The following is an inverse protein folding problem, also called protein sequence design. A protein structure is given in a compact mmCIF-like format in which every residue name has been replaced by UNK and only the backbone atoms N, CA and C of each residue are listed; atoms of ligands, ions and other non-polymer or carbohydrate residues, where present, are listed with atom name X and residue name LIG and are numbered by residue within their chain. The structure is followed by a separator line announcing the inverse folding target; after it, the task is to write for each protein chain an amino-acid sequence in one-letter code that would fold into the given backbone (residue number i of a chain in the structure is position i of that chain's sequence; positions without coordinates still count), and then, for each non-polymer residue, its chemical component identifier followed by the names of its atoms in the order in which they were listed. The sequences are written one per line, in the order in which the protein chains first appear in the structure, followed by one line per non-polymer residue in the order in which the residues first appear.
data_IF_748605815685
#
_entry.id   IF_748605815685
#
_cell.length_a   1.000
_cell.length_b   1.000
_cell.length_c   1.000
_cell.angle_alpha   90.00
_cell.angle_beta   90.00
_cell.angle_gamma   90.00
#
_symmetry.space_group_name_H-M   'P 1'
#
loop_
_entity.id
_entity.type
_entity.pdbx_description
1 polymer ?
#
# COMPACT_ATOMS: atom_id res chain seq x y z
N UNK A 1 63.09 36.04 -13.43
CA UNK A 1 62.45 34.64 -13.13
C UNK A 1 60.99 34.91 -12.69
N UNK A 2 59.64 34.40 -13.30
CA UNK A 2 58.80 34.84 -12.99
C UNK A 2 58.37 33.24 -12.07
N UNK A 3 58.12 33.57 -11.13
CA UNK A 3 56.88 32.24 -10.69
C UNK A 3 55.29 32.33 -10.71
N UNK A 4 55.17 31.50 -12.03
CA UNK A 4 53.67 31.11 -12.43
C UNK A 4 53.29 30.17 -11.07
N UNK A 5 52.25 30.77 -9.93
CA UNK A 5 51.84 29.99 -9.34
C UNK A 5 50.27 29.61 -9.73
N UNK A 6 50.56 28.48 -10.27
CA UNK A 6 48.87 27.60 -9.96
C UNK A 6 47.89 27.46 -9.37
N UNK A 7 47.31 28.15 -9.25
CA UNK A 7 46.00 28.12 -7.90
C UNK A 7 45.46 26.97 -8.49
N UNK A 8 45.61 25.68 -7.90
CA UNK A 8 44.48 24.51 -8.65
C UNK A 8 43.04 24.61 -7.54
N UNK A 9 42.17 25.30 -7.96
CA UNK A 9 41.03 25.57 -7.55
C UNK A 9 40.18 23.91 -7.24
N UNK A 10 40.21 23.41 -5.98
CA UNK A 10 39.23 22.05 -6.02
C UNK A 10 37.99 22.32 -6.28
N UNK A 11 37.03 22.58 -6.98
CA UNK A 11 35.77 22.09 -6.93
C UNK A 11 35.28 21.33 -6.35
N UNK A 12 35.23 21.08 -5.02
CA UNK A 12 34.43 19.86 -4.16
C UNK A 12 33.16 20.26 -4.89
N UNK A 13 32.24 19.47 -5.71
CA UNK A 13 31.36 18.99 -6.14
C UNK A 13 29.94 18.26 -4.72
N UNK A 14 29.77 18.97 -4.00
CA UNK A 14 29.08 18.32 -2.65
C UNK A 14 27.95 17.81 -3.68
N UNK A 15 27.47 16.14 -3.86
CA UNK A 15 26.16 15.78 -4.50
C UNK A 15 25.29 15.46 -3.25
N UNK A 16 24.93 16.82 -2.85
CA UNK A 16 23.76 16.64 -1.95
C UNK A 16 22.87 15.57 -2.21
N UNK A 17 22.95 14.56 -1.69
CA UNK A 17 21.34 13.52 -2.06
C UNK A 17 20.66 14.27 -1.17
N UNK A 18 19.70 14.76 -1.71
CA UNK A 18 18.50 14.77 -1.25
C UNK A 18 17.82 13.45 -1.24
N UNK A 19 17.80 13.08 -0.25
CA UNK A 19 17.68 11.53 0.48
C UNK A 19 15.61 12.45 0.67
N UNK A 20 14.80 11.92 -0.24
CA UNK A 20 13.39 12.63 0.06
C UNK A 20 13.20 12.00 1.22
N UNK A 21 12.44 13.37 2.58
CA UNK A 21 11.87 12.50 3.88
C UNK A 21 10.71 11.53 3.80
N UNK A 22 10.76 10.87 3.92
CA UNK A 22 9.73 9.72 4.46
C UNK A 22 8.92 9.93 5.80
N UNK A 23 7.52 10.19 5.43
CA UNK A 23 6.74 10.85 6.63
C UNK A 23 5.56 9.50 6.81
N UNK A 24 5.03 8.93 7.62
CA UNK A 24 4.74 8.08 7.87
C UNK A 24 2.73 8.49 7.76
N UNK A 25 2.00 7.74 6.84
CA UNK A 25 0.70 7.69 6.95
C UNK A 25 0.26 6.75 7.67
N UNK A 26 -1.22 7.54 8.73
CA UNK A 26 -1.92 6.61 8.99
C UNK A 26 -3.05 5.60 8.25
N UNK A 27 -3.34 4.57 8.73
CA UNK A 27 -4.17 3.74 8.01
C UNK A 27 -5.11 2.87 8.74
N UNK A 28 -6.47 2.58 8.32
CA UNK A 28 -7.06 1.56 8.83
C UNK A 28 -7.32 0.34 8.27
N UNK A 29 -7.27 -0.80 8.57
CA UNK A 29 -7.96 -2.14 7.99
C UNK A 29 -9.22 -2.16 8.10
N UNK A 30 -9.66 -2.39 6.78
CA UNK A 30 -11.03 -2.93 6.41
C UNK A 30 -11.28 -4.47 6.64
N UNK A 31 -12.24 -4.76 7.57
CA UNK A 31 -12.56 -6.13 7.87
C UNK A 31 -13.97 -6.47 7.37
N UNK A 32 -14.15 -7.49 7.16
CA UNK A 32 -15.40 -8.44 7.06
C UNK A 32 -15.83 -7.95 5.45
N UNK A 33 -14.85 -7.88 4.53
CA UNK A 33 -15.53 -8.23 2.96
C UNK A 33 -15.15 -8.92 2.53
N UNK A 34 -15.03 -9.55 0.98
CA UNK A 34 -15.00 -10.62 0.28
C UNK A 34 -14.31 -10.21 -1.35
N UNK A 35 -13.78 -11.02 -1.59
CA UNK A 35 -13.90 -10.39 -3.29
C UNK A 35 -14.29 -10.82 -4.14
N UNK A 36 -15.36 -9.96 -5.12
CA UNK A 36 -16.02 -10.51 -6.26
C UNK A 36 -15.35 -11.02 -7.22
N UNK A 37 -14.50 -10.32 -7.73
CA UNK A 37 -13.88 -10.70 -8.43
C UNK A 37 -12.27 -11.27 -8.98
N UNK A 38 -11.70 -12.41 -8.88
CA UNK A 38 -10.58 -12.88 -8.23
C UNK A 38 -9.55 -12.46 -9.64
N UNK A 39 -9.83 -11.62 -10.42
CA UNK A 39 -8.92 -11.62 -11.58
C UNK A 39 -8.78 -10.11 -11.38
N UNK A 40 -8.37 -9.31 -10.27
CA UNK A 40 -8.42 -8.15 -10.28
C UNK A 40 -6.61 -8.08 -10.46
N UNK A 41 -6.18 -6.43 -10.47
CA UNK A 41 -4.89 -5.89 -10.23
C UNK A 41 -4.06 -6.51 -9.18
N UNK A 42 -3.40 -6.16 -9.07
CA UNK A 42 -2.55 -7.12 -7.38
C UNK A 42 -2.62 -5.04 -6.39
N UNK A 43 -2.65 -4.14 -6.97
CA UNK A 43 -2.85 -3.19 -6.27
C UNK A 43 -3.83 -2.60 -6.55
N UNK A 44 -4.78 -1.75 -5.92
CA UNK A 44 -5.81 -0.89 -6.65
C UNK A 44 -5.99 0.18 -5.81
N UNK A 45 -6.71 1.57 -6.33
CA UNK A 45 -6.59 2.31 -5.50
C UNK A 45 -8.30 2.73 -5.98
N UNK A 46 -8.84 3.26 -4.69
CA UNK A 46 -10.17 3.17 -5.36
C UNK A 46 -10.42 4.15 -4.53
N UNK A 47 -11.43 4.90 -4.93
CA UNK A 47 -11.84 6.45 -4.73
C UNK A 47 -13.33 6.58 -4.24
N UNK A 48 -13.93 5.81 -4.64
CA UNK A 48 -15.86 6.27 -4.92
C UNK A 48 -16.50 4.51 -4.13
N UNK A 49 -17.33 4.77 -3.75
CA UNK A 49 -18.05 3.62 -3.34
C UNK A 49 -19.20 3.13 -4.75
N UNK A 50 -19.12 3.36 -5.80
CA UNK A 50 -19.27 2.28 -6.34
C UNK A 50 -18.08 1.44 -7.07
N UNK A 51 -17.21 2.23 -7.26
CA UNK A 51 -15.74 1.36 -7.67
C UNK A 51 -15.57 0.29 -6.91
N UNK A 52 -15.74 1.04 -5.37
CA UNK A 52 -15.15 -0.53 -4.25
C UNK A 52 -16.72 -1.51 -4.42
N UNK A 53 -17.92 -1.56 -4.22
CA UNK A 53 -19.17 -2.31 -4.46
C UNK A 53 -18.43 -3.06 -5.75
N UNK A 54 -17.93 -2.85 -6.86
CA UNK A 54 -17.64 -3.72 -8.32
C UNK A 54 -16.53 -4.65 -8.03
N UNK A 55 -15.79 -4.40 -6.82
CA UNK A 55 -14.55 -5.28 -6.50
C UNK A 55 -14.78 -6.19 -5.01
N UNK A 56 -15.54 -5.26 -4.46
CA UNK A 56 -15.54 -6.12 -2.81
C UNK A 56 -17.29 -6.16 -2.45
N UNK A 57 -17.35 -7.18 -1.59
CA UNK A 57 -18.80 -7.88 -1.25
C UNK A 57 -18.77 -7.63 0.49
N UNK A 58 -19.91 -7.09 1.13
CA UNK A 58 -20.03 -7.47 2.59
C UNK A 58 -19.67 -8.49 3.02
N UNK A 59 -18.60 -8.94 3.83
CA UNK A 59 -19.04 -10.40 4.56
C UNK A 59 -19.17 -10.29 6.18
N UNK A 60 -20.38 -10.00 6.53
CA UNK A 60 -20.54 -9.85 7.54
C UNK A 60 -21.26 -11.24 8.36
N UNK A 61 -20.32 -11.30 9.63
CA UNK A 61 -20.63 -12.47 10.51
C UNK A 61 -21.23 -12.72 11.28
N UNK A 62 -21.48 -13.64 11.76
CA UNK A 62 -23.04 -13.30 13.67
C UNK A 62 -21.89 -12.90 14.61
N UNK A 63 -22.00 -12.31 15.37
CA UNK A 63 -20.82 -11.95 16.52
C UNK A 63 -20.95 -10.14 16.90
N UNK A 64 -19.62 -10.37 17.73
CA UNK A 64 -18.94 -9.12 17.88
C UNK A 64 -18.20 -8.88 17.03
N UNK A 65 -17.89 -7.90 16.28
CA UNK A 65 -16.96 -7.18 15.47
C UNK A 65 -17.18 -7.91 14.05
N UNK A 66 -18.46 -8.58 14.30
CA UNK A 66 -18.69 -9.05 12.42
C UNK A 66 -19.38 -8.34 11.54
N UNK A 67 -19.34 -7.15 11.30
CA UNK A 67 -19.87 -6.07 10.81
C UNK A 67 -18.96 -5.59 10.10
N UNK A 68 -18.93 -5.13 8.77
CA UNK A 68 -18.18 -4.34 7.66
C UNK A 68 -17.75 -3.44 8.08
N UNK A 69 -16.22 -2.97 8.27
CA UNK A 69 -15.72 -1.73 8.33
C UNK A 69 -16.36 -0.71 7.80
N UNK A 70 -17.07 0.67 7.79
CA UNK A 70 -17.61 1.21 7.09
C UNK A 70 -16.61 2.76 6.76
N UNK A 71 -16.42 2.68 5.56
CA UNK A 71 -15.75 3.54 4.60
C UNK A 71 -16.44 4.73 4.34
N UNK A 72 -16.02 5.98 4.34
CA UNK A 72 -16.56 6.74 3.81
C UNK A 72 -15.58 7.66 3.04
N UNK A 73 -16.05 7.51 2.02
CA UNK A 73 -15.36 8.08 0.59
C UNK A 73 -15.73 9.20 0.31
N UNK A 74 -16.37 10.22 0.92
CA UNK A 74 -16.18 11.80 1.27
C UNK A 74 -14.92 12.27 1.65
N UNK A 75 -14.63 11.06 2.81
CA UNK A 75 -13.26 11.98 3.51
C UNK A 75 -12.30 10.33 3.65
N UNK A 76 -12.38 9.64 2.87
CA UNK A 76 -11.27 8.79 2.83
C UNK A 76 -11.48 7.70 1.32
N UNK A 77 -9.98 7.42 1.02
CA UNK A 77 -10.16 6.16 -0.06
C UNK A 77 -9.24 4.86 0.20
N UNK A 78 -9.38 4.13 -0.31
CA UNK A 78 -9.21 2.70 -0.25
C UNK A 78 -8.16 1.82 -0.64
N UNK A 79 -6.99 1.92 -0.35
CA UNK A 79 -5.77 1.05 -1.07
C UNK A 79 -5.96 -0.50 -0.86
N UNK A 80 -5.88 -1.74 -1.73
CA UNK A 80 -6.08 -2.88 -1.58
C UNK A 80 -4.90 -3.41 -1.98
N UNK A 81 -4.95 -4.64 -1.27
CA UNK A 81 -3.78 -5.30 -2.03
C UNK A 81 -3.95 -6.63 -1.95
N UNK A 82 -3.80 -7.48 -3.43
CA UNK A 82 -4.39 -8.82 -3.58
C UNK A 82 -2.93 -9.53 -4.62
N UNK A 83 -3.53 -10.76 -3.82
CA UNK A 83 -2.42 -11.83 -4.26
C UNK A 83 -3.34 -12.82 -5.37
N UNK A 84 -2.80 -13.52 -6.33
CA UNK A 84 -3.62 -14.62 -6.90
C UNK A 84 -4.36 -15.70 -6.14
N UNK A 85 -5.04 -16.49 -6.38
CA UNK A 85 -5.54 -17.61 -5.82
C UNK A 85 -4.78 -18.26 -5.94
N UNK A 86 -4.35 -19.31 -4.08
CA UNK A 86 -3.58 -20.00 -3.81
C UNK A 86 -4.63 -21.61 -3.14
N UNK A 87 -4.00 -22.57 -3.03
CA UNK A 87 -4.05 -23.49 -2.59
C UNK A 87 -3.43 -23.68 -1.09
N UNK A 88 -2.37 -22.48 -1.15
CA UNK A 88 -1.31 -22.58 0.26
C UNK A 88 -2.06 -21.46 0.99
N UNK A 89 -1.58 -21.75 1.94
CA UNK A 89 -1.89 -20.84 3.63
C UNK A 89 -1.16 -19.93 2.98
N UNK A 90 -1.59 -18.52 2.83
CA UNK A 90 -0.98 -17.15 2.73
C UNK A 90 -1.81 -15.93 3.79
N UNK A 91 0.07 -15.67 4.50
CA UNK A 91 -0.80 -14.62 5.00
C UNK A 91 -0.26 -13.71 4.73
N UNK A 92 -1.22 -12.02 4.11
CA UNK A 92 -0.57 -11.37 3.92
C UNK A 92 -1.20 -9.72 4.57
N UNK A 93 0.24 -9.35 5.07
CA UNK A 93 -0.57 -8.27 6.27
C UNK A 93 0.41 -7.06 5.63
N UNK A 94 -0.29 -6.09 6.01
CA UNK A 94 0.07 -4.55 6.09
C UNK A 94 1.00 -4.42 6.98
N UNK A 95 2.42 -3.67 6.58
CA UNK A 95 3.52 -3.57 7.92
C UNK A 95 3.22 -2.21 7.79
N UNK A 96 3.17 -1.13 6.78
CA UNK A 96 3.33 0.42 6.81
C UNK A 96 3.19 0.82 5.92
N UNK A 97 2.56 2.76 5.58
CA UNK A 97 2.38 3.13 4.23
C UNK A 97 2.77 4.23 5.30
N UNK A 98 4.10 4.86 3.73
CA UNK A 98 4.53 6.10 3.96
C UNK A 98 4.75 7.06 2.89
N UNK A 99 4.22 8.30 3.29
CA UNK A 99 4.57 9.02 1.93
C UNK A 99 6.15 9.28 1.63
N UNK A 100 6.65 8.98 0.03
CA UNK A 100 7.91 9.56 0.27
C UNK A 100 7.97 10.06 -1.30
N UNK A 101 9.13 10.92 -1.72
CA UNK A 101 8.96 11.45 -2.96
C UNK A 101 7.57 11.60 -4.16
N UNK A 102 6.58 12.23 -2.81
CA UNK A 102 5.68 12.50 -4.15
C UNK A 102 4.77 10.96 -4.10
N UNK A 103 5.30 10.17 -3.75
CA UNK A 103 4.01 8.66 -3.74
C UNK A 103 4.07 8.23 -2.46
N UNK A 104 2.93 7.29 -2.66
CA UNK A 104 2.45 6.32 -1.35
C UNK A 104 3.16 5.01 -1.21
N UNK A 105 3.96 4.89 -0.40
CA UNK A 105 4.96 3.70 -0.61
C UNK A 105 3.99 2.74 0.88
N UNK A 106 3.68 1.28 0.32
CA UNK A 106 2.69 0.73 0.94
C UNK A 106 3.42 -0.71 1.21
N UNK A 107 4.34 -0.85 2.16
CA UNK A 107 4.99 -1.76 2.12
C UNK A 107 4.13 -3.06 3.07
N UNK A 108 4.33 -4.31 2.50
CA UNK A 108 3.46 -5.69 3.07
C UNK A 108 4.48 -6.45 3.12
N UNK A 109 3.74 -7.84 3.88
CA UNK A 109 4.25 -9.14 4.15
C UNK A 109 3.97 -10.03 4.10
N UNK A 110 4.78 -11.06 3.34
CA UNK A 110 3.98 -12.50 2.80
C UNK A 110 4.57 -13.76 3.45
N UNK A 111 3.47 -14.23 3.81
CA UNK A 111 4.05 -15.46 5.07
C UNK A 111 3.33 -16.71 4.38
N UNK A 112 3.94 -17.93 3.69
CA UNK A 112 3.43 -18.83 3.13
C UNK A 112 3.25 -20.28 3.81
N UNK A 113 2.44 -20.46 4.24
CA UNK A 113 2.35 -21.58 4.97
C UNK A 113 1.73 -23.80 4.00
N UNK A 114 1.59 -24.14 4.28
CA UNK A 114 1.21 -25.28 4.56
C UNK A 114 -0.18 -25.36 2.96
N UNK A 115 0.20 -26.88 2.22
CA UNK A 115 -1.11 -26.89 1.48
C UNK A 115 -2.43 -26.79 1.58
N UNK A 116 -3.57 -26.26 1.50
CA UNK A 116 -4.58 -26.72 1.71
C UNK A 116 -5.58 -27.23 0.81
N UNK A 117 -6.96 -27.82 1.58
CA UNK A 117 -7.69 -28.92 0.22
C UNK A 117 -8.55 -27.60 -0.15
N UNK A 118 -8.21 -26.74 -0.13
CA UNK A 118 -9.37 -25.27 -1.05
C UNK A 118 -8.18 -24.29 -1.72
N UNK A 119 -8.80 -23.73 -2.29
CA UNK A 119 -8.19 -22.14 -2.63
C UNK A 119 -8.84 -21.04 -1.92
N UNK A 120 -8.02 -20.28 -2.18
CA UNK A 120 -8.53 -18.88 -1.30
C UNK A 120 -7.29 -17.62 -1.95
N UNK A 121 -7.78 -16.39 -2.23
CA UNK A 121 -7.25 -15.54 -2.87
C UNK A 121 -7.03 -14.52 -1.38
N UNK A 122 -5.29 -14.43 -1.13
CA UNK A 122 -5.03 -13.55 -0.10
C UNK A 122 -5.01 -12.16 -0.42
N UNK A 123 -5.88 -11.45 0.20
CA UNK A 123 -6.03 -9.72 0.08
C UNK A 123 -6.03 -8.91 1.45
N UNK A 124 -5.58 -7.84 1.68
CA UNK A 124 -6.22 -6.74 2.84
C UNK A 124 -6.85 -5.47 2.02
N UNK A 125 -7.67 -4.68 2.64
CA UNK A 125 -7.80 -3.71 2.37
C UNK A 125 -7.75 -2.40 3.14
N UNK A 126 -6.61 -1.20 3.26
CA UNK A 126 -6.95 -0.04 4.31
C UNK A 126 -7.27 0.82 3.83
N UNK A 127 -7.96 2.09 4.70
CA UNK A 127 -8.23 3.19 4.89
C UNK A 127 -7.31 4.17 5.26
N UNK A 128 -7.27 4.88 4.06
CA UNK A 128 -6.38 6.49 4.10
C UNK A 128 -7.42 7.52 4.37
N UNK A 129 -6.85 8.82 5.17
CA UNK A 129 -6.93 9.98 4.54
C UNK A 129 -7.41 10.65 3.64
N UNK A 130 -7.96 11.02 2.76
CA UNK A 130 -8.38 11.83 1.24
C UNK A 130 -7.62 12.53 1.18
N UNK A 131 -6.54 13.53 2.29
CA UNK A 131 -5.65 14.26 1.87
C UNK A 131 -4.53 13.69 1.26
N UNK A 132 -4.39 12.27 1.25
CA UNK A 132 -2.85 11.83 0.67
C UNK A 132 -3.68 10.85 -0.81
N UNK A 133 -4.87 11.38 -1.19
CA UNK A 133 -5.29 10.61 -2.88
C UNK A 133 -4.90 10.76 -3.50
N UNK A 134 -4.22 12.42 -3.93
CA UNK A 134 -3.65 12.81 -4.97
C UNK A 134 -2.11 11.95 -5.22
N UNK A 135 -1.86 11.28 -4.32
CA UNK A 135 -0.24 10.40 -4.47
C UNK A 135 -0.16 9.97 -5.44
N UNK A 136 0.37 8.87 -5.97
CA UNK A 136 0.68 7.76 -6.63
C UNK A 136 0.81 6.65 -6.02
N UNK A 137 0.56 5.38 -5.83
CA UNK A 137 0.75 4.16 -4.54
C UNK A 137 1.97 3.53 -5.37
N UNK A 138 2.98 2.86 -4.54
CA UNK A 138 3.86 1.56 -4.88
C UNK A 138 3.73 1.16 -3.92
N UNK A 139 4.72 0.13 -4.33
CA UNK A 139 4.66 -1.29 -3.18
C UNK A 139 5.68 -1.56 -3.22
N UNK A 140 5.89 -2.21 -1.99
CA UNK A 140 7.63 -3.07 -1.41
C UNK A 140 6.75 -3.83 -0.32
N UNK A 141 7.38 -5.05 -1.34
CA UNK A 141 7.79 -6.63 -0.33
C UNK A 141 8.58 -6.33 0.93
N UNK A 142 8.14 -6.72 2.14
CA UNK A 142 9.29 -7.12 2.95
C UNK A 142 9.61 -8.34 3.41
#
# INVERSE_FOLDING_TARGET
MRKILLFVSSVVIFCSCNVGKVVPVDYELANNYFVINPRLPSTLKITSQSEFDHYFGLAAVMGKNGEPTTIDFTRQFVIAKLLPESNRAVGLTPVNLNRSDGQLVLSYRVERGKQQQWVSQPFFIIIVDKKYQKYNVTEKME
#
